data_IF_671039413109
#
_entry.id   IF_671039413109
#
_cell.length_a   1.000
_cell.length_b   1.000
_cell.length_c   1.000
_cell.angle_alpha   90.00
_cell.angle_beta   90.00
_cell.angle_gamma   90.00
#
_symmetry.space_group_name_H-M   'P 1'
#
loop_
_entity.id
_entity.type
_entity.pdbx_description
1 polymer ?
#
# COMPACT_ATOMS: atom_id res chain seq x y z
N UNK A 1 -8.22 18.81 25.71
CA UNK A 1 -7.10 19.60 24.81
C UNK A 1 -5.61 19.63 25.10
N UNK A 2 -4.99 18.62 24.21
CA UNK A 2 -5.20 18.73 22.84
C UNK A 2 -4.07 17.27 22.43
N UNK A 3 -4.05 16.77 21.61
CA UNK A 3 -3.54 16.37 20.26
C UNK A 3 -3.89 15.08 20.00
N UNK A 4 -5.32 15.05 18.73
CA UNK A 4 -5.55 14.34 18.00
C UNK A 4 -4.77 14.62 16.42
N UNK A 5 -3.37 14.18 16.04
CA UNK A 5 -2.61 13.91 15.18
C UNK A 5 -3.49 13.07 13.99
N UNK A 6 -3.79 14.44 13.37
CA UNK A 6 -4.19 13.68 11.55
C UNK A 6 -4.65 12.38 10.99
N UNK A 7 -5.81 12.50 10.83
CA UNK A 7 -6.43 11.77 9.64
C UNK A 7 -5.08 10.70 9.19
N UNK A 8 -4.83 9.92 9.63
CA UNK A 8 -3.75 8.84 8.90
C UNK A 8 -3.60 8.05 7.75
N UNK A 9 -4.78 8.35 6.89
CA UNK A 9 -4.41 8.86 5.36
C UNK A 9 -3.86 10.02 4.70
N UNK A 10 -3.96 11.23 5.71
CA UNK A 10 -3.71 12.35 4.54
C UNK A 10 -2.78 12.72 4.05
N UNK A 11 -2.26 12.41 2.69
CA UNK A 11 -0.84 11.98 2.11
C UNK A 11 -0.14 11.08 1.85
N UNK A 12 -1.51 9.82 1.96
CA UNK A 12 -0.48 8.48 1.51
C UNK A 12 -0.95 8.27 0.12
N UNK A 13 0.58 8.46 -1.34
CA UNK A 13 0.58 8.56 -2.29
C UNK A 13 0.18 7.19 -3.04
N UNK A 14 -0.60 7.21 -4.12
CA UNK A 14 -0.30 5.80 -4.66
C UNK A 14 0.85 4.95 -4.45
N UNK A 15 2.03 5.89 -4.35
CA UNK A 15 3.16 5.42 -4.16
C UNK A 15 3.66 4.84 -3.19
N UNK A 16 3.07 5.53 -2.12
CA UNK A 16 3.37 5.49 -0.97
C UNK A 16 3.23 4.01 -0.49
N UNK A 17 1.53 3.88 -0.74
CA UNK A 17 0.85 2.91 -0.95
C UNK A 17 1.17 1.70 -1.10
N UNK A 18 1.42 1.63 -2.38
CA UNK A 18 2.33 0.32 -3.18
C UNK A 18 3.75 0.12 -2.44
N UNK A 19 4.12 1.17 -2.10
CA UNK A 19 5.09 0.66 -1.46
C UNK A 19 4.77 -0.34 0.00
N UNK A 20 4.25 0.19 0.34
CA UNK A 20 4.08 -0.34 1.79
C UNK A 20 3.53 -1.68 1.73
N UNK A 21 2.67 -1.73 1.09
CA UNK A 21 2.06 -3.08 0.71
C UNK A 21 3.31 -4.30 0.26
N UNK A 22 3.41 -3.95 -0.65
CA UNK A 22 5.05 -4.76 -1.43
C UNK A 22 6.12 -4.82 0.45
N UNK A 23 6.13 -3.88 0.91
CA UNK A 23 7.41 -3.93 1.68
C UNK A 23 6.39 -4.61 3.12
N UNK A 24 5.74 -5.15 3.22
CA UNK A 24 4.97 -5.79 4.30
C UNK A 24 4.40 -7.32 3.60
N UNK A 25 3.51 -6.91 2.48
CA UNK A 25 3.17 -9.00 1.70
C UNK A 25 4.47 -9.12 0.91
N UNK A 26 5.13 -8.28 -0.07
CA UNK A 26 6.17 -8.99 -1.19
C UNK A 26 5.41 -9.15 -2.70
N UNK A 27 5.83 -9.02 -3.67
CA UNK A 27 5.07 -9.06 -4.51
C UNK A 27 4.32 -10.79 -4.84
N UNK A 28 4.74 -11.52 -4.38
CA UNK A 28 4.41 -12.78 -4.38
C UNK A 28 2.82 -12.64 -3.66
N UNK A 29 2.64 -12.18 -2.86
CA UNK A 29 1.23 -12.43 -1.72
C UNK A 29 0.48 -11.25 -2.88
N UNK A 30 1.49 -10.38 -3.33
CA UNK A 30 0.31 -9.40 -3.64
C UNK A 30 -0.28 -9.87 -5.35
N UNK A 31 0.50 -10.32 -6.03
CA UNK A 31 0.00 -10.92 -7.44
C UNK A 31 -0.81 -12.32 -7.13
N UNK A 32 -0.84 -13.13 -5.90
CA UNK A 32 -2.16 -13.93 -5.53
C UNK A 32 -3.44 -13.20 -5.36
N UNK A 33 -3.42 -11.98 -4.64
CA UNK A 33 -4.84 -10.90 -4.44
C UNK A 33 -4.99 -10.67 -5.72
N UNK A 34 -4.21 -9.76 -6.70
CA UNK A 34 -3.99 -9.11 -7.52
C UNK A 34 -3.46 -10.39 -8.60
N UNK A 35 -3.85 -10.18 -9.43
CA UNK A 35 -3.63 -11.24 -10.62
C UNK A 35 -2.90 -10.28 -11.67
N UNK A 36 -1.66 -9.54 -11.69
CA UNK A 36 -1.40 -8.92 -12.81
C UNK A 36 0.19 -8.96 -12.89
N UNK A 37 0.45 -8.73 -14.45
CA UNK A 37 1.94 -9.61 -14.53
C UNK A 37 3.02 -8.33 -14.33
N UNK A 38 2.67 -7.29 -13.46
CA UNK A 38 3.96 -6.60 -12.69
C UNK A 38 4.55 -6.93 -11.90
N UNK A 39 3.51 -7.94 -11.23
CA UNK A 39 3.74 -8.00 -9.75
C UNK A 39 5.18 -9.79 -9.91
N UNK A 40 4.83 -10.29 -11.37
CA UNK A 40 5.29 -11.46 -11.46
C UNK A 40 6.46 -11.44 -12.37
N UNK A 41 6.50 -10.21 -13.67
CA UNK A 41 7.43 -10.44 -14.77
C UNK A 41 8.68 -9.61 -14.50
N UNK A 42 8.10 -7.96 -13.80
CA UNK A 42 8.98 -6.95 -13.88
C UNK A 42 8.68 -6.50 -12.10
N UNK A 43 8.74 -6.69 -10.86
CA UNK A 43 8.42 -6.62 -9.83
C UNK A 43 9.20 -5.37 -9.11
N UNK A 44 8.62 -4.20 -9.67
CA UNK A 44 8.92 -2.71 -9.56
C UNK A 44 8.19 -1.72 -9.45
N UNK A 45 8.25 -0.99 -8.32
CA UNK A 45 7.34 0.25 -7.84
C UNK A 45 6.81 0.96 -9.28
N UNK A 46 7.81 1.31 -9.76
CA UNK A 46 7.68 2.20 -11.20
C UNK A 46 6.91 1.58 -12.03
N UNK A 47 7.17 0.28 -12.70
CA UNK A 47 6.46 -0.51 -13.53
C UNK A 47 4.96 -0.41 -12.73
N UNK A 48 4.97 -1.17 -12.15
CA UNK A 48 3.39 -1.20 -11.02
C UNK A 48 2.84 0.23 -10.99
N UNK A 49 3.07 1.32 -10.96
CA UNK A 49 2.36 2.49 -10.95
C UNK A 49 2.07 3.03 -12.42
N UNK A 50 3.23 2.94 -13.11
CA UNK A 50 2.70 2.65 -14.63
C UNK A 50 1.84 2.23 -15.05
N UNK A 51 1.18 0.46 -14.64
CA UNK A 51 0.23 -0.02 -15.28
C UNK A 51 -0.77 0.34 -14.43
N UNK A 52 -0.71 0.64 -12.63
CA UNK A 52 -1.78 1.60 -11.80
C UNK A 52 -2.46 2.23 -13.10
N UNK A 53 -1.80 3.29 -13.71
CA UNK A 53 -2.27 4.40 -14.56
C UNK A 53 -3.05 3.94 -15.46
N UNK A 54 -2.67 2.90 -16.03
CA UNK A 54 -3.42 2.91 -17.58
C UNK A 54 -4.59 1.50 -17.21
N UNK A 55 -4.57 1.01 -15.92
CA UNK A 55 -5.34 -0.06 -15.84
C UNK A 55 -6.45 0.35 -14.19
N UNK A 56 -7.43 1.31 -14.33
CA UNK A 56 -7.96 1.97 -13.22
C UNK A 56 -8.09 1.08 -12.14
N UNK A 57 -9.13 -0.60 -12.62
CA UNK A 57 -10.03 -1.42 -11.79
C UNK A 57 -8.60 -2.25 -11.20
N UNK A 58 -7.25 -2.15 -11.52
CA UNK A 58 -6.04 -2.46 -10.88
C UNK A 58 -5.69 -1.92 -9.99
N UNK A 59 -5.97 -0.61 -9.66
CA UNK A 59 -5.00 0.78 -8.85
C UNK A 59 -6.70 0.54 -7.85
N UNK A 60 -8.15 0.53 -7.77
CA UNK A 60 -9.28 0.05 -6.83
C UNK A 60 -8.72 -1.21 -6.22
N UNK A 61 -8.13 -1.88 -6.93
CA UNK A 61 -8.25 -3.53 -5.96
C UNK A 61 -7.16 -3.29 -5.34
N UNK A 62 -5.78 -2.34 -5.46
CA UNK A 62 -4.73 -2.28 -4.46
C UNK A 62 -4.66 -1.21 -3.43
N UNK A 63 -5.67 -0.25 -3.77
CA UNK A 63 -6.17 0.65 -2.70
C UNK A 63 -7.36 -0.52 -1.68
N UNK A 64 -8.05 -0.79 -2.26
CA UNK A 64 -8.90 -1.53 -1.49
C UNK A 64 -8.57 -2.97 -0.18
N UNK A 65 -7.49 -3.25 -0.72
CA UNK A 65 -6.41 -4.48 -0.08
C UNK A 65 -5.33 -3.20 0.86
N UNK A 66 -5.26 -2.14 0.81
CA UNK A 66 -4.48 -1.78 1.43
C UNK A 66 -5.56 -1.21 2.42
N UNK A 67 -6.69 -0.69 2.06
CA UNK A 67 -7.81 0.02 3.33
C UNK A 67 -8.29 -1.52 4.27
N UNK A 68 -8.29 -2.57 3.53
CA UNK A 68 -8.75 -3.94 4.12
C UNK A 68 -7.80 -4.08 5.06
N UNK A 69 -6.23 -4.11 4.69
CA UNK A 69 -4.94 -4.55 5.76
C UNK A 69 -4.37 -3.31 6.14
N UNK A 70 -5.29 -1.93 6.29
CA UNK A 70 -4.63 -0.73 6.89
C UNK A 70 -4.24 -0.81 8.29
N UNK A 71 -4.67 -1.31 9.44
CA UNK A 71 -4.25 -1.71 10.34
C UNK A 71 -3.12 -2.59 10.27
N UNK A 72 -3.28 -3.79 10.04
CA UNK A 72 -1.88 -4.39 9.40
C UNK A 72 -0.38 -4.21 9.31
N UNK A 73 -0.42 -2.58 8.16
CA UNK A 73 0.64 -2.67 7.84
C UNK A 73 0.98 -1.09 8.82
N UNK A 74 0.26 -0.41 9.26
CA UNK A 74 0.52 0.77 9.87
C UNK A 74 0.59 0.58 11.41
N UNK A 75 -0.01 -0.67 11.61
CA UNK A 75 0.27 -1.05 13.59
C UNK A 75 2.05 -1.37 13.85
N UNK A 76 2.48 -1.77 12.53
CA UNK A 76 3.96 -1.73 12.50
C UNK A 76 4.96 -0.84 12.74
N UNK A 77 4.33 0.53 12.19
CA UNK A 77 4.73 1.87 12.69
C UNK A 77 4.14 2.80 14.01
N UNK A 78 2.84 2.38 14.11
CA UNK A 78 2.29 2.93 15.76
C UNK A 78 2.90 2.70 16.77
N UNK A 79 3.74 1.33 17.04
CA UNK A 79 4.38 1.18 18.28
C UNK A 79 5.95 1.71 18.24
N UNK A 80 6.86 2.44 16.80
CA UNK A 80 7.59 3.22 16.92
C UNK A 80 7.33 4.93 17.29
N UNK A 81 6.00 5.17 17.20
CA UNK A 81 4.97 6.61 17.58
C UNK A 81 4.43 6.78 18.97
N UNK A 82 4.50 5.72 20.23
CA UNK A 82 3.69 5.58 21.38
C UNK A 82 4.57 5.38 22.33
N UNK A 83 5.63 6.39 21.98
CA UNK A 83 7.18 6.18 22.78
C UNK A 83 7.97 7.70 23.20
N UNK A 84 6.87 8.68 23.57
CA UNK A 84 7.08 9.65 24.20
C UNK A 84 6.48 10.43 25.21
#
# INVERSE_FOLDING_TARGET
MDNQPFNPLHGITLKALVTELVEYFGYPALSQQIKIKCFTEDPSINSTLKFLRKTPWAREKVEALFIKNYHKVHQANDEKNSGQ
#
